data_IF_710699526764
#
_entry.id   IF_710699526764
#
_cell.length_a   1.000
_cell.length_b   1.000
_cell.length_c   1.000
_cell.angle_alpha   90.00
_cell.angle_beta   90.00
_cell.angle_gamma   90.00
#
_symmetry.space_group_name_H-M   'P 1'
#
loop_
_entity.id
_entity.type
_entity.pdbx_description
1 polymer ?
#
# COMPACT_ATOMS: atom_id res chain seq x y z
N UNK A 1 -44.81 -6.80 65.96
CA UNK A 1 -45.52 -5.67 65.22
C UNK A 1 -45.03 -4.71 64.55
N UNK A 2 -45.52 -4.68 63.62
CA UNK A 2 -45.16 -3.93 61.96
C UNK A 2 -43.93 -3.57 61.64
N UNK A 3 -43.66 -4.01 60.22
CA UNK A 3 -43.92 -3.79 59.27
C UNK A 3 -43.64 -2.86 58.77
N UNK A 4 -43.46 -2.09 56.96
CA UNK A 4 -43.09 -1.38 56.19
C UNK A 4 -42.11 -0.14 56.20
N UNK A 5 -40.93 -0.86 55.24
CA UNK A 5 -41.34 -0.67 53.64
C UNK A 5 -40.70 1.26 53.26
N UNK A 6 -39.66 0.91 52.06
CA UNK A 6 -39.46 1.99 51.14
C UNK A 6 -38.16 1.84 50.24
N UNK A 7 -38.11 0.69 49.60
CA UNK A 7 -36.87 1.48 47.91
C UNK A 7 -37.95 2.32 47.45
N UNK A 8 -37.11 2.68 46.52
CA UNK A 8 -35.92 2.50 45.27
C UNK A 8 -35.55 3.66 45.03
N UNK A 9 -34.27 4.29 44.39
CA UNK A 9 -33.60 4.68 43.43
C UNK A 9 -32.69 5.39 43.24
N UNK A 10 -31.53 5.40 42.98
CA UNK A 10 -30.18 5.28 42.97
C UNK A 10 -29.43 5.48 41.36
N UNK A 11 -29.82 5.39 40.05
CA UNK A 11 -29.30 5.24 38.79
C UNK A 11 -27.87 5.91 39.02
N UNK A 12 -26.80 5.32 39.31
CA UNK A 12 -25.48 5.40 38.56
C UNK A 12 -25.39 6.12 37.07
N UNK A 13 -25.63 7.21 36.72
CA UNK A 13 -25.52 7.45 35.30
C UNK A 13 -23.94 7.32 34.81
N UNK A 14 -23.78 6.12 34.29
CA UNK A 14 -22.49 5.74 34.04
C UNK A 14 -21.94 6.80 32.95
N UNK A 15 -22.13 8.23 32.51
CA UNK A 15 -21.66 9.03 31.39
C UNK A 15 -20.13 9.29 31.15
N UNK A 16 -19.49 7.54 30.27
CA UNK A 16 -18.30 8.04 29.90
C UNK A 16 -18.51 8.68 27.99
N UNK A 17 -18.13 10.06 28.68
CA UNK A 17 -18.19 11.04 27.60
C UNK A 17 -16.95 10.95 27.73
N UNK A 18 -16.51 10.76 26.05
CA UNK A 18 -14.73 11.82 25.85
C UNK A 18 -13.26 10.73 25.80
N UNK A 19 -12.89 10.79 24.74
CA UNK A 19 -11.71 10.78 23.87
C UNK A 19 -11.13 9.57 23.91
N UNK A 20 -11.12 9.05 22.91
CA UNK A 20 -9.79 8.31 22.26
C UNK A 20 -9.15 9.26 21.61
N UNK A 21 -7.84 9.65 22.52
CA UNK A 21 -6.62 10.25 21.72
C UNK A 21 -6.30 9.75 20.82
N UNK A 22 -6.52 9.68 19.49
CA UNK A 22 -5.60 8.72 18.69
C UNK A 22 -4.32 9.74 18.98
N UNK A 23 -3.41 9.17 19.86
CA UNK A 23 -1.91 9.93 19.84
C UNK A 23 -1.62 9.94 18.67
N UNK A 24 -1.15 11.06 18.29
CA UNK A 24 -0.37 11.71 17.02
C UNK A 24 1.18 11.04 17.77
N UNK A 25 1.48 10.37 16.41
CA UNK A 25 2.97 9.98 17.06
C UNK A 25 4.03 11.54 16.36
N UNK A 26 4.00 12.24 17.40
CA UNK A 26 5.21 13.04 17.10
C UNK A 26 6.18 12.84 18.10
N UNK A 27 6.97 12.93 17.62
CA UNK A 27 8.91 12.49 17.61
C UNK A 27 8.92 12.70 18.97
N UNK A 28 10.01 11.39 19.08
CA UNK A 28 10.72 11.46 20.17
C UNK A 28 12.19 11.02 19.30
N UNK A 29 12.32 12.15 19.00
CA UNK A 29 14.42 12.32 19.18
C UNK A 29 14.64 12.96 19.83
N UNK A 30 14.56 12.03 21.14
CA UNK A 30 14.88 12.96 22.60
C UNK A 30 15.78 12.04 23.26
N UNK A 31 17.46 11.79 23.40
CA UNK A 31 18.01 10.95 23.90
C UNK A 31 17.87 10.49 25.15
N UNK A 32 17.13 11.20 25.88
CA UNK A 32 17.41 11.00 27.47
C UNK A 32 16.74 9.65 27.64
N UNK A 33 15.34 9.06 26.55
CA UNK A 33 14.26 8.23 27.07
C UNK A 33 15.09 6.62 26.49
N UNK A 34 16.08 7.09 25.54
CA UNK A 34 16.85 5.36 25.19
C UNK A 34 17.72 5.18 26.19
N UNK A 35 18.27 5.58 26.97
CA UNK A 35 18.71 5.37 28.35
C UNK A 35 18.31 4.26 29.65
N UNK A 36 17.36 4.28 29.34
CA UNK A 36 16.30 4.04 30.27
C UNK A 36 15.32 2.49 29.48
N UNK A 37 15.85 2.19 28.64
CA UNK A 37 15.47 0.72 27.97
C UNK A 37 16.50 -0.32 27.44
N UNK A 38 17.85 0.17 28.19
CA UNK A 38 18.46 -0.78 27.87
C UNK A 38 19.14 -1.11 26.38
N UNK A 39 18.23 -0.49 25.13
CA UNK A 39 18.76 -1.05 24.00
C UNK A 39 20.27 -0.24 23.22
N UNK A 40 20.99 -1.24 22.82
CA UNK A 40 22.32 -0.47 22.01
C UNK A 40 22.07 0.17 21.16
N UNK A 41 22.98 0.95 20.98
CA UNK A 41 22.83 1.74 19.90
C UNK A 41 23.48 1.55 18.15
N UNK A 42 22.92 2.08 17.53
CA UNK A 42 23.08 1.53 16.33
C UNK A 42 24.30 2.44 15.64
N UNK A 43 25.42 2.11 15.45
CA UNK A 43 26.26 2.81 14.74
C UNK A 43 26.18 3.26 13.05
N UNK A 44 26.02 4.58 12.76
CA UNK A 44 25.80 5.27 11.60
C UNK A 44 27.71 4.63 10.68
N UNK A 45 27.55 4.10 10.08
CA UNK A 45 29.00 3.59 8.79
C UNK A 45 28.39 4.81 7.80
N UNK A 46 29.20 5.96 7.79
CA UNK A 46 29.30 6.62 6.56
C UNK A 46 29.80 6.10 5.36
N UNK A 47 29.46 5.92 4.49
CA UNK A 47 30.31 5.64 3.63
C UNK A 47 29.73 6.82 2.47
N UNK A 48 31.13 7.78 2.07
CA UNK A 48 31.65 8.70 1.42
C UNK A 48 32.00 8.23 -0.21
N UNK A 49 30.91 8.47 -1.37
CA UNK A 49 31.33 8.69 -2.08
C UNK A 49 31.63 9.67 -3.41
N UNK A 50 33.00 9.61 -3.50
CA UNK A 50 34.04 10.81 -4.20
C UNK A 50 33.55 10.35 -5.46
N UNK A 51 33.32 11.25 -6.50
CA UNK A 51 33.06 11.92 -7.55
C UNK A 51 34.52 11.74 -8.05
N UNK A 52 34.57 11.19 -9.22
CA UNK A 52 35.59 10.37 -10.39
C UNK A 52 34.86 11.04 -11.79
N UNK A 53 35.59 12.20 -12.15
CA UNK A 53 35.60 12.91 -13.40
C UNK A 53 36.54 12.01 -14.59
N UNK A 54 36.09 11.90 -15.70
CA UNK A 54 36.83 11.60 -16.61
C UNK A 54 36.30 11.47 -17.95
N UNK A 55 36.09 12.74 -18.82
CA UNK A 55 36.27 13.01 -20.65
C UNK A 55 36.68 11.89 -20.88
N UNK A 56 35.93 11.46 -22.08
CA UNK A 56 36.80 10.97 -23.09
C UNK A 56 35.58 11.13 -24.77
N UNK A 57 36.14 12.48 -25.32
CA UNK A 57 35.01 12.51 -26.55
C UNK A 57 36.19 11.77 -27.76
N UNK A 58 35.23 11.47 -28.76
CA UNK A 58 35.59 10.75 -30.27
C UNK A 58 33.76 10.43 -30.79
N UNK A 59 34.36 11.51 -31.83
CA UNK A 59 33.65 11.51 -33.15
C UNK A 59 33.20 10.01 -34.09
N UNK A 60 32.44 10.16 -35.02
CA UNK A 60 31.73 9.15 -35.49
C UNK A 60 31.53 8.62 -36.83
N UNK A 61 31.42 7.20 -37.19
CA UNK A 61 31.22 6.93 -38.86
C UNK A 61 31.65 6.04 -39.51
N UNK A 62 31.54 5.30 -40.59
CA UNK A 62 29.73 4.79 -40.95
C UNK A 62 29.69 3.35 -41.15
N UNK A 63 28.37 2.90 -41.76
CA UNK A 63 27.79 1.71 -41.77
C UNK A 63 28.85 0.79 -43.35
N UNK A 64 28.42 -0.43 -43.36
CA UNK A 64 27.66 -0.78 -44.67
C UNK A 64 27.22 -1.74 -44.08
N UNK A 65 25.49 -1.93 -45.37
CA UNK A 65 24.92 -2.97 -45.73
C UNK A 65 24.85 -2.91 -47.64
N UNK A 66 24.50 -4.49 -48.52
CA UNK A 66 23.81 -5.58 -47.73
C UNK A 66 24.89 -6.56 -48.89
N UNK A 67 24.44 -7.83 -48.46
CA UNK A 67 24.07 -8.82 -49.25
C UNK A 67 23.31 -9.91 -49.28
N UNK A 68 22.88 -10.44 -50.19
CA UNK A 68 21.99 -11.50 -50.45
C UNK A 68 22.11 -13.09 -50.15
N UNK A 69 20.93 -13.86 -50.26
CA UNK A 69 20.26 -15.14 -50.80
C UNK A 69 21.44 -16.30 -50.53
N UNK A 70 20.96 -17.44 -50.14
CA UNK A 70 20.09 -18.68 -50.75
C UNK A 70 19.65 -19.67 -49.64
N UNK A 71 18.65 -20.67 -50.33
CA UNK A 71 17.82 -21.52 -49.40
C UNK A 71 19.00 -22.92 -50.00
N UNK A 72 19.03 -23.86 -49.40
CA UNK A 72 17.90 -24.68 -49.96
C UNK A 72 16.97 -25.64 -49.09
N UNK A 73 15.95 -26.36 -48.99
CA UNK A 73 15.00 -27.33 -48.33
C UNK A 73 15.83 -28.84 -47.53
N UNK A 74 15.56 -29.68 -47.02
CA UNK A 74 13.92 -30.02 -46.92
C UNK A 74 13.67 -30.92 -45.37
N UNK A 75 12.42 -30.71 -44.59
CA UNK A 75 11.67 -31.54 -44.19
C UNK A 75 12.27 -32.74 -43.37
N UNK A 76 11.90 -32.88 -41.63
CA UNK A 76 11.16 -33.63 -41.36
C UNK A 76 9.77 -32.94 -39.88
N UNK A 77 9.09 -33.72 -40.42
CA UNK A 77 7.93 -33.18 -39.26
C UNK A 77 8.02 -33.46 -37.71
N UNK A 78 7.50 -32.68 -36.84
CA UNK A 78 7.07 -32.96 -35.56
C UNK A 78 5.75 -31.92 -35.07
N UNK A 79 4.63 -32.75 -35.42
CA UNK A 79 3.66 -33.06 -34.52
C UNK A 79 3.45 -31.50 -33.78
N UNK A 80 2.37 -31.02 -34.36
CA UNK A 80 1.42 -29.78 -33.65
C UNK A 80 1.34 -29.24 -32.16
N UNK A 81 1.91 -28.17 -31.52
CA UNK A 81 1.37 -27.73 -30.78
C UNK A 81 0.02 -28.14 -30.00
N UNK A 82 -0.57 -27.94 -28.58
CA UNK A 82 -2.43 -27.46 -28.48
C UNK A 82 -1.80 -25.73 -28.86
N UNK A 83 -2.71 -25.37 -29.49
CA UNK A 83 -2.99 -23.58 -30.06
C UNK A 83 -3.19 -23.48 -28.14
N UNK A 84 -2.58 -22.57 -28.11
CA UNK A 84 -2.09 -21.67 -26.84
C UNK A 84 -3.02 -20.45 -27.38
N UNK A 85 -4.80 -20.15 -26.98
CA UNK A 85 -4.82 -18.65 -27.17
C UNK A 85 -4.84 -18.00 -26.21
N UNK A 86 -4.25 -16.56 -26.28
CA UNK A 86 -3.69 -15.40 -25.59
C UNK A 86 -4.46 -15.24 -24.55
N UNK A 87 -5.28 -15.63 -23.77
CA UNK A 87 -5.77 -15.76 -22.53
C UNK A 87 -4.71 -16.35 -21.58
N UNK A 88 -4.51 -17.16 -21.48
CA UNK A 88 -3.46 -17.39 -20.11
C UNK A 88 -2.82 -16.92 -19.76
N UNK A 89 -1.61 -15.85 -20.46
CA UNK A 89 -0.32 -15.22 -20.35
C UNK A 89 -1.09 -13.94 -19.47
N UNK A 90 -2.00 -13.64 -19.57
CA UNK A 90 -2.37 -11.81 -18.80
C UNK A 90 -3.15 -12.43 -17.23
N UNK A 91 -3.89 -13.44 -17.55
CA UNK A 91 -4.43 -14.23 -16.26
C UNK A 91 -3.54 -14.54 -15.31
N UNK A 92 -1.75 -14.82 -15.93
CA UNK A 92 -1.32 -15.55 -14.73
C UNK A 92 -0.55 -14.64 -13.98
N UNK A 93 -0.11 -13.54 -14.60
CA UNK A 93 0.51 -12.31 -14.80
C UNK A 93 -0.82 -11.23 -13.52
N UNK A 94 -1.77 -11.36 -13.79
CA UNK A 94 -2.60 -10.16 -12.62
C UNK A 94 -2.62 -11.56 -11.36
N UNK A 95 -2.66 -12.59 -11.44
CA UNK A 95 -2.45 -13.58 -10.39
C UNK A 95 -1.29 -13.39 -9.60
N UNK A 96 -0.18 -13.43 -10.10
CA UNK A 96 0.90 -12.92 -9.80
C UNK A 96 1.25 -11.71 -8.71
N UNK A 97 0.44 -10.92 -9.63
CA UNK A 97 0.69 -9.67 -8.65
C UNK A 97 0.12 -9.31 -7.61
N UNK A 98 -1.33 -10.14 -7.51
CA UNK A 98 -2.09 -9.84 -5.84
C UNK A 98 -1.15 -10.42 -5.46
N UNK A 99 -0.88 -11.89 -5.63
CA UNK A 99 0.23 -12.72 -4.69
C UNK A 99 1.12 -12.08 -4.26
N UNK A 100 2.25 -11.17 -4.70
CA UNK A 100 2.99 -10.25 -4.83
C UNK A 100 2.71 -9.04 -3.51
N UNK A 101 1.34 -8.77 -3.89
CA UNK A 101 0.58 -7.63 -3.10
C UNK A 101 0.83 -8.19 -1.84
N UNK A 102 -0.35 -9.21 -1.44
CA UNK A 102 -0.82 -9.83 -0.52
C UNK A 102 0.99 -10.55 0.33
N UNK A 103 1.77 -11.22 -0.08
CA UNK A 103 2.81 -11.37 0.38
C UNK A 103 3.67 -9.89 1.21
N UNK A 104 4.18 -9.04 0.01
CA UNK A 104 4.52 -7.40 0.87
C UNK A 104 3.32 -7.33 1.85
N UNK A 105 2.33 -6.87 2.32
CA UNK A 105 1.15 -6.62 3.00
C UNK A 105 1.43 -7.33 4.42
N UNK A 106 1.86 -8.52 4.12
CA UNK A 106 1.56 -9.93 4.96
C UNK A 106 2.85 -10.25 6.10
N UNK A 107 4.28 -10.06 4.93
CA UNK A 107 5.64 -9.42 5.65
C UNK A 107 5.54 -8.57 6.18
N UNK A 108 4.83 -7.14 6.19
CA UNK A 108 4.83 -5.75 6.98
C UNK A 108 3.81 -6.35 8.02
N UNK A 109 2.90 -7.09 8.11
CA UNK A 109 2.10 -6.89 9.27
C UNK A 109 2.55 -8.10 10.01
N UNK A 110 3.40 -9.01 9.51
CA UNK A 110 4.31 -9.62 10.38
C UNK A 110 5.03 -9.31 11.58
N UNK A 111 5.88 -8.22 10.73
CA UNK A 111 7.12 -7.58 11.13
C UNK A 111 6.73 -6.52 11.91
N UNK A 112 5.54 -5.75 12.03
CA UNK A 112 5.23 -4.75 13.05
C UNK A 112 5.29 -3.66 12.34
N UNK A 113 5.73 -3.74 10.55
CA UNK A 113 6.32 -2.70 10.58
C UNK A 113 5.11 -1.91 9.67
N UNK A 114 5.89 -0.48 10.05
CA UNK A 114 5.03 1.13 9.59
C UNK A 114 6.11 1.92 7.90
N UNK A 115 5.30 2.73 8.17
CA UNK A 115 6.43 3.88 7.65
C UNK A 115 6.31 3.42 5.81
N UNK A 116 5.65 2.57 5.26
CA UNK A 116 6.31 1.60 4.18
C UNK A 116 5.36 2.52 3.52
N UNK A 117 5.76 3.04 2.13
CA UNK A 117 5.25 3.50 0.77
C UNK A 117 4.82 2.32 -0.26
N UNK A 118 4.08 1.61 -0.67
CA UNK A 118 4.12 0.36 -1.45
C UNK A 118 3.01 0.62 -2.32
N UNK A 119 2.68 -0.32 -3.61
CA UNK A 119 1.56 -0.69 -4.39
C UNK A 119 1.00 -1.94 -4.07
N UNK A 120 0.16 -1.62 -3.72
CA UNK A 120 -0.75 -3.10 -3.56
C UNK A 120 -1.92 -2.73 -4.39
N UNK A 121 -2.80 -4.52 -4.82
CA UNK A 121 -3.76 -4.70 -5.49
C UNK A 121 -4.73 -5.43 -4.28
N UNK A 122 -6.23 -5.79 -4.49
CA UNK A 122 -6.84 -6.29 -4.22
C UNK A 122 -8.36 -5.90 -4.90
N UNK A 123 -9.39 -6.91 -4.07
CA UNK A 123 -10.52 -6.17 -3.72
C UNK A 123 -11.53 -6.00 -2.98
N UNK A 124 -12.03 -4.74 -2.92
CA UNK A 124 -13.08 -3.83 -1.87
C UNK A 124 -14.30 -4.61 -1.13
N UNK A 125 -13.69 -5.26 0.01
CA UNK A 125 -14.34 -6.48 1.05
C UNK A 125 -15.64 -5.60 1.24
N UNK A 126 -15.57 -4.03 1.16
CA UNK A 126 -16.59 -3.39 2.13
C UNK A 126 -16.35 -1.79 2.11
N UNK A 127 -17.13 -1.24 1.95
CA UNK A 127 -17.24 0.18 1.77
C UNK A 127 -17.72 0.24 2.89
N UNK A 128 -17.07 2.14 3.85
CA UNK A 128 -17.73 1.74 4.92
C UNK A 128 -17.82 3.86 5.14
N UNK A 129 -18.59 3.90 5.93
CA UNK A 129 -19.16 5.58 6.08
C UNK A 129 -17.90 6.11 6.26
N UNK A 130 -17.80 7.53 5.16
CA UNK A 130 -16.72 8.31 5.18
C UNK A 130 -16.34 9.14 6.75
N UNK A 131 -15.25 9.14 6.81
CA UNK A 131 -14.63 9.52 8.32
C UNK A 131 -14.84 11.24 8.04
N UNK A 132 -15.80 11.83 8.62
CA UNK A 132 -15.74 13.37 8.31
C UNK A 132 -15.07 13.94 9.47
N UNK A 133 -14.40 13.69 10.10
CA UNK A 133 -13.80 14.42 11.41
C UNK A 133 -12.20 15.20 11.17
N UNK A 134 -12.11 16.28 11.07
CA UNK A 134 -10.80 17.18 10.58
C UNK A 134 -11.10 16.77 9.00
N UNK A 135 -9.71 16.05 8.45
CA UNK A 135 -9.79 16.23 7.29
C UNK A 135 -10.58 14.87 6.78
N UNK A 136 -10.95 14.91 6.01
CA UNK A 136 -12.18 14.09 5.32
C UNK A 136 -11.56 12.44 4.53
N UNK A 137 -11.99 11.58 5.03
CA UNK A 137 -10.98 10.26 4.59
C UNK A 137 -12.69 9.82 3.99
N UNK A 138 -12.42 9.15 2.67
CA UNK A 138 -13.31 7.71 2.09
C UNK A 138 -12.71 6.40 2.96
N UNK A 139 -13.46 5.95 3.39
CA UNK A 139 -12.60 4.10 4.23
C UNK A 139 -13.34 2.98 3.33
N UNK A 140 -12.80 2.13 3.28
CA UNK A 140 -13.22 1.20 2.78
C UNK A 140 -12.13 -0.19 3.07
N UNK A 141 -12.91 -1.32 3.16
CA UNK A 141 -11.59 -2.29 3.26
C UNK A 141 -11.50 -3.37 2.22
N UNK A 142 -9.94 -3.17 1.97
CA UNK A 142 -9.39 -3.83 0.98
C UNK A 142 -9.12 -5.23 1.01
N UNK A 143 -9.70 -6.31 0.54
CA UNK A 143 -9.22 -8.35 0.63
C UNK A 143 -8.10 -8.17 -0.36
N UNK A 144 -6.89 -8.59 0.08
CA UNK A 144 -6.03 -9.27 -0.54
C UNK A 144 -6.32 -10.66 -1.04
N UNK A 145 -5.21 -11.46 -1.52
CA UNK A 145 -5.65 -12.70 -2.51
C UNK A 145 -5.12 -13.91 -1.59
N UNK A 146 -4.68 -13.39 -0.19
CA UNK A 146 -4.75 -14.54 1.07
C UNK A 146 -5.22 -14.27 1.85
N UNK A 147 -6.44 -13.35 1.84
CA UNK A 147 -7.79 -13.20 2.61
C UNK A 147 -7.41 -11.94 3.38
N UNK A 148 -6.07 -11.49 3.98
CA UNK A 148 -5.48 -10.38 4.44
C UNK A 148 -6.73 -9.51 4.40
N UNK A 149 -6.63 -8.20 4.96
CA UNK A 149 -7.38 -7.15 5.33
C UNK A 149 -6.65 -5.88 5.04
N UNK A 150 -6.83 -5.00 4.77
CA UNK A 150 -6.15 -3.31 4.48
C UNK A 150 -7.23 -2.51 4.86
N UNK A 151 -7.28 -1.24 5.91
CA UNK A 151 -8.27 -0.47 5.72
C UNK A 151 -7.66 0.61 5.07
N UNK A 152 -8.05 1.02 3.57
CA UNK A 152 -8.03 2.21 3.25
C UNK A 152 -8.18 3.35 3.97
N UNK A 153 -7.76 4.75 4.09
CA UNK A 153 -8.39 6.16 4.19
C UNK A 153 -7.42 6.84 2.84
N UNK A 154 -8.43 6.96 2.19
CA UNK A 154 -8.02 7.72 0.98
C UNK A 154 -8.74 9.31 1.33
N UNK A 155 -8.32 10.43 1.46
CA UNK A 155 -7.95 11.75 1.74
C UNK A 155 -8.92 12.20 0.75
N UNK A 156 -10.65 12.92 0.78
CA UNK A 156 -11.18 13.42 -0.30
C UNK A 156 -11.70 14.81 -0.03
N UNK A 157 -10.64 15.25 0.70
CA UNK A 157 -10.05 17.13 0.90
C UNK A 157 -9.26 17.60 0.00
N UNK A 158 -7.84 16.42 -0.79
CA UNK A 158 -7.09 16.50 -1.43
C UNK A 158 -7.42 15.75 -2.61
N UNK A 159 -8.28 14.82 -3.35
CA UNK A 159 -8.40 13.93 -4.10
C UNK A 159 -10.09 13.54 -4.34
N UNK A 160 -10.42 13.49 -5.25
CA UNK A 160 -11.56 12.96 -5.91
C UNK A 160 -11.81 11.45 -5.29
N UNK A 161 -13.54 11.45 -4.80
CA UNK A 161 -13.99 10.15 -4.22
C UNK A 161 -13.46 9.27 -4.81
N UNK A 162 -13.13 8.07 -4.85
CA UNK A 162 -13.40 6.90 -5.71
C UNK A 162 -14.88 6.44 -5.68
N UNK A 163 -15.42 6.11 -6.99
CA UNK A 163 -16.69 5.35 -6.69
C UNK A 163 -16.98 4.11 -6.71
N UNK A 164 -15.93 3.34 -5.89
CA UNK A 164 -15.83 2.05 -5.63
C UNK A 164 -17.27 1.37 -5.07
N UNK A 165 -17.38 0.03 -4.79
CA UNK A 165 -18.28 -0.75 -4.89
C UNK A 165 -17.98 -2.33 -4.19
N UNK A 166 -18.71 -2.29 -3.31
CA UNK A 166 -18.08 -4.07 -2.96
C UNK A 166 -17.76 -4.92 -4.28
N UNK A 167 -16.98 -5.94 -4.17
CA UNK A 167 -16.18 -6.51 -5.22
C UNK A 167 -15.31 -5.91 -6.00
N UNK A 168 -15.12 -4.97 -6.25
CA UNK A 168 -14.40 -3.88 -7.60
C UNK A 168 -13.21 -4.25 -6.80
N UNK A 169 -12.58 -4.22 -7.98
CA UNK A 169 -10.53 -4.60 -8.02
C UNK A 169 -10.24 -2.96 -8.00
N UNK A 170 -9.29 -3.12 -7.27
CA UNK A 170 -8.37 -1.64 -7.18
C UNK A 170 -6.87 -2.00 -7.25
N UNK A 171 -6.24 -0.59 -7.53
CA UNK A 171 -4.68 -0.88 -7.50
C UNK A 171 -4.26 0.19 -6.32
N UNK A 172 -3.40 0.53 -5.56
CA UNK A 172 -3.61 1.44 -4.54
C UNK A 172 -1.92 1.61 -4.47
N UNK A 173 -1.38 2.63 -4.44
CA UNK A 173 -0.25 3.45 -3.75
C UNK A 173 -0.31 4.49 -2.75
N UNK A 174 0.42 3.88 -1.87
CA UNK A 174 0.64 4.79 -0.80
C UNK A 174 1.13 4.12 0.36
N UNK A 175 1.14 4.86 1.65
CA UNK A 175 1.64 4.38 2.65
C UNK A 175 1.04 3.24 3.76
N UNK A 176 1.59 2.10 3.88
CA UNK A 176 1.25 0.86 4.91
C UNK A 176 1.56 1.80 6.35
N UNK A 177 0.59 1.52 7.32
CA UNK A 177 0.61 1.58 8.73
C UNK A 177 0.04 0.71 9.19
N UNK A 178 1.37 -0.15 10.18
CA UNK A 178 0.97 -1.06 11.26
C UNK A 178 0.17 -0.98 12.11
N UNK A 179 -1.33 -1.68 12.20
CA UNK A 179 -2.34 -2.02 13.33
C UNK A 179 -2.28 -3.41 13.49
N UNK A 180 -3.38 -3.85 14.95
CA UNK A 180 -3.84 -5.35 14.66
C UNK A 180 -4.74 -5.73 13.87
N UNK A 181 -5.46 -4.68 13.22
CA UNK A 181 -6.74 -5.33 12.30
C UNK A 181 -6.73 -5.24 10.90
N UNK A 182 -4.91 -5.28 10.41
CA UNK A 182 -3.84 -5.95 9.79
C UNK A 182 -3.58 -5.30 8.80
N UNK A 183 -3.42 -3.71 9.17
CA UNK A 183 -3.17 -1.88 8.72
C UNK A 183 -3.77 -1.59 8.08
N UNK A 184 -3.19 0.33 7.83
CA UNK A 184 -4.29 0.97 7.22
C UNK A 184 -3.03 1.67 6.65
N UNK A 185 -3.93 1.32 4.83
CA UNK A 185 -2.79 2.34 3.35
C UNK A 185 -3.45 4.13 3.59
N UNK A 186 -2.95 4.92 3.84
CA UNK A 186 -3.22 6.17 3.57
C UNK A 186 -1.93 7.08 2.89
N UNK A 187 -2.04 8.22 2.63
CA UNK A 187 -1.09 8.97 1.83
C UNK A 187 -1.59 8.36 0.16
N UNK A 188 -3.28 8.50 -0.27
CA UNK A 188 -3.32 7.56 -1.55
C UNK A 188 -3.94 9.07 -2.54
N UNK A 189 -2.95 9.69 -2.21
CA UNK A 189 -3.64 11.07 -2.80
C UNK A 189 -1.98 12.13 -3.33
N UNK A 190 -2.09 12.98 -3.86
CA UNK A 190 -1.31 13.63 -4.09
C UNK A 190 -0.66 15.13 -2.86
N UNK A 191 0.60 14.87 -3.11
CA UNK A 191 0.64 16.15 -1.69
C UNK A 191 1.09 17.11 -1.95
N UNK A 192 0.36 18.01 -2.03
CA UNK A 192 0.74 19.68 -2.97
C UNK A 192 1.95 20.66 -1.88
N UNK A 193 2.49 19.90 -1.00
CA UNK A 193 3.84 20.55 -0.22
C UNK A 193 5.15 19.81 -0.74
N UNK A 194 4.95 18.71 -1.49
CA UNK A 194 5.89 17.68 -1.45
C UNK A 194 6.55 17.38 -0.10
N UNK A 195 6.10 17.21 0.90
CA UNK A 195 6.57 16.55 2.21
C UNK A 195 6.36 15.26 2.48
N UNK A 196 5.57 14.55 1.74
CA UNK A 196 5.40 13.22 1.30
C UNK A 196 5.98 12.60 -0.15
N UNK A 197 5.68 11.66 -0.29
CA UNK A 197 5.60 10.71 -0.98
C UNK A 197 4.29 10.53 -1.88
N UNK A 198 3.96 10.89 -3.30
CA UNK A 198 2.45 10.96 -3.87
C UNK A 198 1.75 9.95 -3.67
N UNK A 199 0.79 9.53 -3.48
CA UNK A 199 0.12 8.30 -3.59
C UNK A 199 -1.38 8.35 -4.89
N UNK A 200 -1.89 7.25 -4.61
CA UNK A 200 -2.97 7.18 -5.53
C UNK A 200 -3.96 6.04 -5.55
N UNK A 201 -5.30 5.93 -5.99
CA UNK A 201 -5.87 5.24 -6.37
C UNK A 201 -6.50 4.77 -7.98
N UNK A 202 -6.29 3.22 -8.57
CA UNK A 202 -6.64 3.21 -9.86
C UNK A 202 -8.08 2.43 -9.54
N UNK A 203 -8.86 3.27 -9.53
CA UNK A 203 -10.03 1.77 -10.51
C UNK A 203 -10.69 2.28 -11.52
N UNK A 204 -11.28 1.18 -12.48
CA UNK A 204 -11.59 1.13 -13.92
C UNK A 204 -10.99 1.82 -15.11
N UNK A 205 -9.63 2.17 -15.12
CA UNK A 205 -8.65 2.43 -15.58
C UNK A 205 -8.41 4.20 -15.54
N UNK A 206 -9.22 4.46 -14.38
CA UNK A 206 -9.22 6.15 -13.72
C UNK A 206 -8.14 5.95 -12.71
N UNK A 207 -7.50 7.11 -12.22
CA UNK A 207 -6.36 7.60 -11.20
C UNK A 207 -6.89 8.87 -10.70
N UNK A 208 -6.99 8.09 -9.21
CA UNK A 208 -7.95 9.68 -8.82
C UNK A 208 -6.16 9.77 -7.42
N UNK A 209 -6.10 11.03 -7.40
CA UNK A 209 -5.10 11.47 -6.74
C UNK A 209 -5.11 12.79 -6.08
#
# INVERSE_FOLDING_TARGET
MADQSRKPGGKQKLTIGGIVVALIGLALANPTIRAKLGLPAQTQQQSTQQTQTASNTSKPQPDPAPSTSSQPTTTKAQKSEPKQTPTTTATQSAQSIREASAAKVREAYENGTSDLQMEITGRVRKTLPDDNEGSRHQRFILQLSDGNTVLIAHNIDLADRVPVKEGDEVVIYGEYEWSEQGGTMHWTHHDPKGWHEDGWIMHNGKTYK
#
